data_IF_863158458051
#
_entry.id   IF_863158458051
#
_cell.length_a   1.000
_cell.length_b   1.000
_cell.length_c   1.000
_cell.angle_alpha   90.00
_cell.angle_beta   90.00
_cell.angle_gamma   90.00
#
_symmetry.space_group_name_H-M   'P 1'
#
loop_
_entity.id
_entity.type
_entity.pdbx_description
1 polymer ?
#
# COMPACT_ATOMS: atom_id res chain seq x y z
N UNK A 1 -15.76 7.19 6.03
CA UNK A 1 -14.84 8.47 6.17
C UNK A 1 -13.68 8.40 6.95
N UNK A 2 -13.14 8.49 5.93
CA UNK A 2 -11.44 8.33 6.54
C UNK A 2 -10.68 9.55 6.50
N UNK A 3 -10.30 10.46 7.92
CA UNK A 3 -9.54 11.11 7.80
C UNK A 3 -9.69 11.94 7.40
N UNK A 4 -9.29 13.28 6.48
CA UNK A 4 -8.62 14.29 5.73
C UNK A 4 -7.08 14.28 6.08
N UNK A 5 -6.70 13.36 5.34
CA UNK A 5 -4.92 12.94 5.89
C UNK A 5 -4.26 14.38 5.71
N UNK A 6 -2.80 14.64 5.40
CA UNK A 6 -2.31 15.95 4.98
C UNK A 6 -2.76 16.28 3.45
N UNK A 7 -2.42 17.37 3.34
CA UNK A 7 -2.87 18.07 2.28
C UNK A 7 -2.22 17.26 1.11
N UNK A 8 -3.43 17.12 0.37
CA UNK A 8 -2.95 16.36 -0.90
C UNK A 8 -2.04 16.58 -2.23
N UNK A 9 -1.61 18.28 -1.70
CA UNK A 9 -0.67 18.50 -2.91
C UNK A 9 0.88 18.43 -1.97
N UNK A 10 1.05 17.69 -0.64
CA UNK A 10 2.08 17.62 -0.09
C UNK A 10 1.94 15.44 -0.30
N UNK A 11 0.76 15.25 0.41
CA UNK A 11 0.91 13.78 -0.05
C UNK A 11 0.19 12.95 -0.54
N UNK A 12 -0.05 12.75 -1.81
CA UNK A 12 -0.82 12.61 -3.18
C UNK A 12 -1.13 11.19 -3.24
N UNK A 13 -0.57 10.31 -2.53
CA UNK A 13 -0.90 8.79 -2.24
C UNK A 13 -1.62 8.92 -1.34
N UNK A 14 -2.27 7.52 -1.05
CA UNK A 14 -2.76 6.33 0.25
C UNK A 14 -2.60 5.43 -0.13
N UNK A 15 -2.34 4.56 0.79
CA UNK A 15 -1.84 3.10 1.03
C UNK A 15 -3.52 2.72 1.85
N UNK A 16 -4.38 1.44 1.37
CA UNK A 16 -5.16 0.92 1.64
C UNK A 16 -4.38 -0.85 2.42
N UNK A 17 -4.45 -1.18 2.83
CA UNK A 17 -3.46 -2.36 3.70
C UNK A 17 -4.65 -3.30 4.16
N UNK A 18 -4.83 -4.78 4.08
CA UNK A 18 -5.65 -5.81 4.12
C UNK A 18 -5.07 -6.71 5.15
N UNK A 19 -4.60 -6.19 6.11
CA UNK A 19 -4.06 -6.59 7.58
C UNK A 19 -4.31 -8.04 7.69
N UNK A 20 -5.62 -8.80 7.59
CA UNK A 20 -6.51 -9.75 7.91
C UNK A 20 -5.78 -11.11 6.81
N UNK A 21 -5.54 -10.53 5.59
CA UNK A 21 -4.98 -11.39 4.42
C UNK A 21 -3.24 -11.20 4.79
N UNK A 22 -2.82 -10.49 5.08
CA UNK A 22 -0.99 -10.86 5.28
C UNK A 22 -1.03 -12.00 6.04
N UNK A 23 0.16 -11.92 5.15
CA UNK A 23 0.70 -13.52 5.94
C UNK A 23 2.35 -13.45 6.21
N UNK A 24 2.88 -12.34 6.43
CA UNK A 24 4.22 -11.96 7.49
C UNK A 24 5.21 -12.38 6.51
N UNK A 25 5.28 -12.41 5.54
CA UNK A 25 6.45 -12.91 4.85
C UNK A 25 8.03 -11.46 4.63
N UNK A 26 7.62 -10.17 5.25
CA UNK A 26 8.57 -8.93 4.93
C UNK A 26 9.15 -8.25 3.74
N UNK A 27 8.39 -8.77 3.03
CA UNK A 27 8.77 -8.31 1.23
C UNK A 27 8.61 -6.85 1.24
N UNK A 28 7.44 -6.93 1.64
CA UNK A 28 6.98 -4.93 1.67
C UNK A 28 8.31 -4.14 2.17
N UNK A 29 8.77 -4.45 3.68
CA UNK A 29 9.45 -4.22 4.49
C UNK A 29 11.07 -3.99 4.06
N UNK A 30 11.38 -4.75 3.16
CA UNK A 30 13.01 -4.89 2.25
C UNK A 30 12.88 -4.28 1.04
N UNK A 31 11.57 -3.56 0.32
CA UNK A 31 11.59 -2.85 -0.39
C UNK A 31 11.49 -1.43 -0.22
N UNK A 32 10.70 -1.21 1.47
CA UNK A 32 10.36 -0.14 1.49
C UNK A 32 10.46 0.45 2.98
N UNK A 33 10.97 1.76 3.21
CA UNK A 33 11.09 2.17 4.47
C UNK A 33 9.97 2.33 5.15
N UNK A 34 8.47 2.32 4.07
CA UNK A 34 7.37 2.85 4.82
C UNK A 34 7.14 1.39 5.25
N UNK A 35 7.72 0.37 5.66
CA UNK A 35 6.92 -1.05 6.13
C UNK A 35 7.98 -1.56 7.08
N UNK A 36 7.13 -1.90 8.45
CA UNK A 36 7.87 -2.37 9.18
C UNK A 36 7.15 -3.89 9.60
N UNK A 37 8.08 -5.36 9.89
CA UNK A 37 7.26 -6.36 10.67
C UNK A 37 7.32 -6.61 11.83
N UNK A 38 6.29 -6.44 12.48
CA UNK A 38 5.54 -6.53 13.50
C UNK A 38 6.17 -8.31 13.83
N UNK A 39 7.31 -8.71 14.48
CA UNK A 39 7.62 -9.86 14.60
C UNK A 39 6.55 -10.56 16.11
N UNK A 40 6.34 -9.83 16.82
CA UNK A 40 5.33 -10.39 17.82
C UNK A 40 3.72 -10.96 17.01
N UNK A 41 3.67 -10.05 16.28
CA UNK A 41 2.00 -10.16 15.51
C UNK A 41 2.35 -11.32 14.25
N UNK A 42 3.55 -11.03 13.48
CA UNK A 42 3.65 -11.91 12.29
C UNK A 42 2.64 -10.86 11.25
N UNK A 43 2.11 -9.79 11.14
CA UNK A 43 2.02 -8.38 10.89
C UNK A 43 2.82 -7.58 10.35
N UNK A 44 3.01 -7.44 9.01
CA UNK A 44 3.71 -5.56 8.45
C UNK A 44 2.64 -4.54 8.62
N UNK A 45 2.97 -3.65 9.13
CA UNK A 45 2.35 -2.32 8.99
C UNK A 45 2.93 -1.13 8.24
N UNK A 46 2.46 -0.34 7.57
CA UNK A 46 3.00 0.82 6.87
C UNK A 46 3.45 1.96 8.24
N UNK A 47 4.44 2.60 8.52
CA UNK A 47 5.13 3.89 9.30
C UNK A 47 3.91 4.77 9.08
N UNK A 48 3.33 5.34 7.31
CA UNK A 48 2.70 6.17 7.19
C UNK A 48 1.62 5.60 6.25
N UNK A 49 0.20 5.79 6.15
CA UNK A 49 -1.14 5.97 5.02
C UNK A 49 -1.02 7.00 3.85
N UNK A 50 -0.09 8.06 4.29
CA UNK A 50 -0.24 8.95 3.56
C UNK A 50 1.32 8.70 3.13
N UNK A 51 1.71 9.32 1.07
CA UNK A 51 3.00 9.05 1.13
C UNK A 51 2.64 10.49 -0.33
N UNK A 52 4.69 10.75 -0.25
CA UNK A 52 4.52 12.01 -1.33
C UNK A 52 5.03 11.00 -2.49
N UNK A 53 5.22 11.69 -3.48
CA UNK A 53 6.08 11.59 -4.64
C UNK A 53 7.49 10.75 -4.36
N UNK A 54 8.04 11.14 -3.74
CA UNK A 54 9.57 10.52 -3.18
C UNK A 54 9.57 9.22 -2.51
N UNK A 55 8.29 8.89 -1.73
CA UNK A 55 8.26 7.81 -1.60
C UNK A 55 6.65 6.53 -2.46
N UNK A 56 6.71 7.31 -3.73
CA UNK A 56 5.30 6.03 -3.93
C UNK A 56 6.28 4.77 -4.77
N UNK A 57 7.26 5.35 -5.50
CA UNK A 57 8.35 4.10 -5.51
C UNK A 57 7.81 2.71 -5.11
N UNK A 58 9.01 3.30 -4.28
CA UNK A 58 9.04 1.85 -3.01
C UNK A 58 7.89 1.30 -2.77
N UNK A 59 6.87 2.37 -2.41
CA UNK A 59 5.65 1.97 -1.71
C UNK A 59 5.32 0.81 -2.95
N UNK A 60 5.25 1.29 -4.00
CA UNK A 60 4.55 0.34 -5.16
C UNK A 60 5.54 -1.28 -5.97
N UNK A 61 6.58 -1.05 -5.28
CA UNK A 61 7.61 -1.88 -5.25
C UNK A 61 7.12 -3.01 -4.08
N UNK A 62 6.64 -2.52 -2.84
CA UNK A 62 6.02 -2.84 -1.43
C UNK A 62 5.08 -4.08 -2.35
N UNK A 63 4.18 -2.83 -2.91
CA UNK A 63 2.37 -3.37 -3.46
C UNK A 63 2.96 -4.83 -4.26
N UNK A 64 3.89 -4.81 -5.41
CA UNK A 64 3.61 -5.24 -5.80
C UNK A 64 4.76 -6.96 -5.92
N UNK A 65 5.61 -6.81 -5.41
CA UNK A 65 6.28 -7.81 -4.16
C UNK A 65 5.71 -8.64 -3.17
N UNK A 66 4.79 -8.41 -3.02
CA UNK A 66 3.50 -8.82 -2.00
C UNK A 66 2.91 -9.99 -2.77
N UNK A 67 3.24 -11.31 -2.18
CA UNK A 67 2.72 -12.78 -2.25
C UNK A 67 1.45 -13.17 -2.13
N UNK A 68 0.72 -12.50 -1.18
CA UNK A 68 -0.32 -12.81 -0.43
C UNK A 68 -1.05 -12.65 -1.83
N UNK A 69 -2.66 -13.18 -1.33
CA UNK A 69 -3.63 -13.94 -2.39
C UNK A 69 -2.85 -14.33 -3.81
N UNK A 70 -2.12 -15.18 -3.83
CA UNK A 70 -1.74 -15.92 -4.51
C UNK A 70 -0.63 -14.83 -5.35
N UNK A 71 -0.28 -13.68 -5.02
CA UNK A 71 0.24 -12.54 -5.91
C UNK A 71 -0.43 -11.68 -6.17
N UNK A 72 -1.62 -11.25 -6.33
CA UNK A 72 -2.47 -10.19 -6.02
C UNK A 72 -2.13 -9.18 -4.85
N UNK A 73 -1.61 -9.55 -3.83
CA UNK A 73 -0.92 -8.27 -2.95
C UNK A 73 -2.35 -8.58 -1.94
N UNK A 74 -1.88 -7.66 -0.92
CA UNK A 74 -2.70 -6.92 0.38
C UNK A 74 -2.65 -5.64 0.14
N UNK A 75 -1.71 -4.75 -0.11
CA UNK A 75 -1.19 -3.18 -0.18
C UNK A 75 -1.73 -2.66 -1.16
N UNK A 76 -2.65 -1.86 -1.33
CA UNK A 76 -2.99 -1.16 -2.15
C UNK A 76 -2.53 0.52 -2.05
N UNK A 77 -2.06 1.21 -3.21
CA UNK A 77 -1.46 2.44 -3.27
C UNK A 77 -2.82 2.94 -4.16
N UNK A 78 -3.41 4.25 -3.61
CA UNK A 78 -4.54 4.85 -4.53
C UNK A 78 -3.31 6.61 -4.55
N UNK A 79 -3.84 7.08 -5.44
CA UNK A 79 -3.71 8.30 -6.01
C UNK A 79 -4.84 9.19 -5.66
N UNK A 80 -4.80 10.09 -4.65
CA UNK A 80 -5.99 10.91 -4.13
C UNK A 80 -6.63 12.11 -5.09
N UNK A 81 -5.90 12.13 -5.95
CA UNK A 81 -6.09 13.47 -7.23
C UNK A 81 -6.84 12.79 -7.80
N UNK A 82 -6.80 11.47 -8.45
CA UNK A 82 -7.47 10.66 -9.19
C UNK A 82 -8.46 9.58 -8.89
N UNK A 83 -8.14 9.51 -7.33
CA UNK A 83 -8.81 7.92 -7.19
C UNK A 83 -8.84 6.73 -7.78
N UNK A 84 -7.73 6.92 -8.30
CA UNK A 84 -7.24 5.72 -9.13
C UNK A 84 -6.12 4.65 -8.00
N UNK A 85 -6.58 3.08 -7.92
CA UNK A 85 -5.20 2.34 -7.68
C UNK A 85 -3.64 2.91 -8.54
N UNK A 86 -3.04 2.70 -8.33
CA UNK A 86 -1.25 3.19 -8.84
C UNK A 86 -0.88 1.54 -8.92
N UNK A 87 -0.92 0.81 -7.73
CA UNK A 87 -0.64 -0.49 -7.72
C UNK A 87 -1.70 -1.56 -6.56
N UNK A 88 -1.75 -2.62 -6.69
CA UNK A 88 -1.49 -3.36 -8.09
C UNK A 88 -2.03 -3.35 -9.28
N UNK A 89 -2.94 -2.16 -9.07
CA UNK A 89 -3.82 -2.13 -10.62
C UNK A 89 -4.06 -3.51 -11.15
N UNK A 90 -4.55 -4.86 -10.69
CA UNK A 90 -4.44 -5.87 -11.63
C UNK A 90 -5.18 -5.97 -13.03
N UNK A 91 -6.24 -4.98 -13.17
CA UNK A 91 -7.46 -4.61 -14.19
C UNK A 91 -5.89 -3.88 -15.55
N UNK A 92 -5.49 -3.08 -14.36
CA UNK A 92 -4.56 -2.37 -15.84
C UNK A 92 -5.48 -0.65 -15.75
N UNK A 93 -6.49 -0.46 -14.99
CA UNK A 93 -7.38 0.83 -15.50
C UNK A 93 -7.62 1.35 -14.43
N UNK A 94 -6.57 1.03 -13.33
CA UNK A 94 -6.98 1.69 -12.25
C UNK A 94 -8.07 2.01 -11.11
N UNK A 95 -9.02 0.77 -11.59
CA UNK A 95 -10.06 0.55 -10.60
C UNK A 95 -9.19 -0.09 -9.53
N UNK A 96 -9.91 0.68 -8.12
CA UNK A 96 -9.18 0.25 -7.16
C UNK A 96 -10.18 -1.81 -6.42
N UNK A 97 -9.23 -2.47 -6.75
CA UNK A 97 -9.14 -4.09 -6.30
C UNK A 97 -9.38 -4.53 -4.94
N UNK A 98 -9.81 -3.51 -4.27
CA UNK A 98 -10.28 -4.22 -2.95
C UNK A 98 -11.88 -3.07 -2.70
N UNK A 99 -12.32 -3.95 -1.82
CA UNK A 99 -13.58 -3.04 -0.99
C UNK A 99 -13.24 -2.99 -0.01
N UNK A 100 -13.07 -1.21 0.63
CA UNK A 100 -12.64 -1.12 1.88
C UNK A 100 -13.81 -0.07 2.62
#
# INVERSE_FOLDING_TARGET
MGSEGPPVAEKPYKILFEANKCIGTGRCAEASDNWELDITTGIAAPVSYFIGEDELAENVDAAELCPAKKGDGVIHVIDRRTGEEVAPDPAGDGSISVDW
#
